data_IF_146583069099
#
_entry.id   IF_146583069099
#
_cell.length_a   1.000
_cell.length_b   1.000
_cell.length_c   1.000
_cell.angle_alpha   90.00
_cell.angle_beta   90.00
_cell.angle_gamma   90.00
#
_symmetry.space_group_name_H-M   'P 1'
#
loop_
_entity.id
_entity.type
_entity.pdbx_description
1 polymer ?
#
# COMPACT_ATOMS: atom_id res chain seq x y z
N UNK A 1 -2.58 27.15 8.93
CA UNK A 1 -3.27 26.51 8.30
C UNK A 1 -2.88 26.56 6.44
N UNK A 2 -2.88 25.79 6.38
CA UNK A 2 -2.41 25.13 4.88
C UNK A 2 -3.79 26.20 3.76
N UNK A 3 -2.98 26.25 2.91
CA UNK A 3 -4.25 27.67 1.71
C UNK A 3 -4.49 27.00 1.03
N UNK A 4 -5.84 26.98 0.30
CA UNK A 4 -6.06 25.76 -0.93
C UNK A 4 -4.91 26.40 -2.22
N UNK A 5 -4.45 27.66 -2.08
CA UNK A 5 -3.28 28.22 -2.88
C UNK A 5 -2.27 27.63 -3.01
N UNK A 6 -1.81 27.07 -1.13
CA UNK A 6 -0.43 26.17 -1.50
C UNK A 6 -0.64 25.28 -1.55
N UNK A 7 -1.66 24.34 -1.63
CA UNK A 7 -2.58 22.75 -2.19
C UNK A 7 -2.53 22.95 -3.33
N UNK A 8 -2.88 23.59 -4.43
CA UNK A 8 -3.01 23.88 -5.97
C UNK A 8 -1.61 24.17 -6.17
N UNK A 9 -0.77 25.08 -5.98
CA UNK A 9 0.88 24.95 -6.47
C UNK A 9 1.57 23.92 -6.29
N UNK A 10 1.45 23.18 -5.52
CA UNK A 10 2.20 21.51 -5.16
C UNK A 10 1.13 20.87 -6.06
N UNK A 11 0.18 20.67 -6.28
CA UNK A 11 -1.09 20.03 -7.42
C UNK A 11 -0.33 20.32 -9.02
N UNK A 12 0.11 21.57 -8.96
CA UNK A 12 0.58 21.74 -10.26
C UNK A 12 1.52 21.31 -10.74
N UNK A 13 2.52 20.79 -9.68
CA UNK A 13 4.14 20.57 -9.58
C UNK A 13 3.66 19.16 -10.51
N UNK A 14 3.02 18.58 -9.44
CA UNK A 14 2.40 17.25 -9.44
C UNK A 14 2.40 16.53 -10.75
N UNK A 15 1.10 17.10 -11.76
CA UNK A 15 0.71 16.89 -12.65
C UNK A 15 1.38 17.68 -13.76
N UNK A 16 2.49 18.35 -13.72
CA UNK A 16 3.46 19.00 -15.04
C UNK A 16 4.20 17.86 -15.23
N UNK A 17 4.20 17.57 -16.66
CA UNK A 17 5.20 16.27 -17.06
C UNK A 17 6.70 17.12 -16.96
N UNK A 18 6.73 18.18 -17.44
CA UNK A 18 8.09 19.09 -17.87
C UNK A 18 9.04 18.78 -16.58
N UNK A 19 8.20 18.44 -15.34
CA UNK A 19 8.65 18.77 -13.77
C UNK A 19 9.78 17.34 -13.69
N UNK A 20 10.87 17.82 -13.20
CA UNK A 20 11.69 16.20 -12.82
C UNK A 20 10.83 15.11 -11.87
N UNK A 21 10.95 14.30 -12.33
CA UNK A 21 10.55 13.46 -11.87
C UNK A 21 10.47 12.96 -9.79
N UNK A 22 11.54 13.56 -9.84
CA UNK A 22 11.99 13.85 -8.27
C UNK A 22 11.07 15.22 -7.62
N UNK A 23 10.74 16.19 -8.19
CA UNK A 23 10.27 16.71 -8.16
C UNK A 23 8.64 17.05 -7.39
N UNK A 24 8.08 15.79 -8.55
CA UNK A 24 6.94 15.54 -8.83
C UNK A 24 6.63 14.43 -7.47
N UNK A 25 7.41 13.26 -7.22
CA UNK A 25 7.13 12.67 -6.34
C UNK A 25 7.56 13.60 -4.72
N UNK A 26 8.36 14.43 -4.69
CA UNK A 26 7.93 15.51 -3.34
C UNK A 26 7.13 16.41 -3.46
N UNK A 27 6.20 16.60 -4.98
CA UNK A 27 5.05 17.33 -4.62
C UNK A 27 3.83 16.31 -3.98
N UNK A 28 3.95 14.83 -4.70
CA UNK A 28 3.14 13.63 -4.30
C UNK A 28 3.13 13.48 -2.77
N UNK A 29 3.99 13.06 -2.24
CA UNK A 29 4.23 13.04 -0.98
C UNK A 29 3.92 14.35 -0.24
N UNK A 30 4.21 15.72 -0.20
CA UNK A 30 3.31 16.57 0.54
C UNK A 30 2.15 16.92 0.13
N UNK A 31 1.07 16.31 -0.87
CA UNK A 31 -0.27 16.13 -0.59
C UNK A 31 -1.04 15.29 -0.04
N UNK A 32 -0.09 14.19 -0.06
CA UNK A 32 -0.32 13.25 0.97
C UNK A 32 0.11 13.60 2.35
N UNK A 33 0.70 14.38 2.86
CA UNK A 33 0.57 14.70 3.91
C UNK A 33 -0.10 15.46 4.69
N UNK A 34 -0.73 16.67 3.76
CA UNK A 34 -1.81 17.59 3.24
C UNK A 34 -2.93 17.50 3.61
N UNK A 35 -3.38 15.85 2.94
CA UNK A 35 -4.75 15.15 3.03
C UNK A 35 -5.85 15.97 2.44
N UNK A 36 -6.86 15.53 2.89
CA UNK A 36 -7.92 15.92 2.42
C UNK A 36 -8.38 16.46 0.93
N UNK A 37 -9.67 16.84 0.51
CA UNK A 37 -10.62 16.40 -1.04
C UNK A 37 -9.44 16.91 -2.19
N UNK A 38 -8.90 18.01 -1.74
CA UNK A 38 -8.29 18.67 -3.05
C UNK A 38 -6.76 17.82 -3.31
N UNK A 39 -6.09 17.77 -1.93
CA UNK A 39 -5.27 16.63 -2.44
C UNK A 39 -5.70 15.37 -3.19
N UNK A 40 -6.31 14.86 -2.85
CA UNK A 40 -7.14 13.78 -3.74
C UNK A 40 -7.61 13.84 -4.98
N UNK A 41 -7.70 15.13 -5.12
CA UNK A 41 -8.14 15.74 -6.50
C UNK A 41 -7.23 15.50 -7.44
N UNK A 42 -5.98 16.00 -7.00
CA UNK A 42 -4.33 16.57 -7.66
C UNK A 42 -3.82 15.45 -7.92
N UNK A 43 -3.72 14.18 -7.19
CA UNK A 43 -3.18 12.76 -6.91
C UNK A 43 -3.91 12.20 -8.18
N UNK A 44 -5.13 12.11 -8.00
CA UNK A 44 -5.93 11.65 -8.83
C UNK A 44 -5.96 12.08 -10.19
N UNK A 45 -5.89 13.22 -10.29
CA UNK A 45 -5.77 13.80 -11.64
C UNK A 45 -4.38 12.77 -12.67
N UNK A 46 -3.86 12.39 -12.38
CA UNK A 46 -2.23 12.00 -12.54
C UNK A 46 -2.17 10.65 -12.82
N UNK A 47 -3.14 9.78 -12.57
CA UNK A 47 -3.18 8.78 -12.89
C UNK A 47 -3.09 8.32 -14.47
N UNK A 48 -3.34 9.37 -15.20
CA UNK A 48 -2.59 9.25 -16.73
C UNK A 48 -1.49 9.88 -17.04
N UNK A 49 -0.50 9.49 -16.63
CA UNK A 49 1.14 9.93 -16.84
C UNK A 49 1.44 8.54 -17.19
N UNK A 50 2.27 8.81 -18.05
CA UNK A 50 3.37 7.84 -18.79
C UNK A 50 4.13 6.56 -17.85
N UNK A 51 4.41 7.64 -16.54
CA UNK A 51 5.38 6.42 -15.65
C UNK A 51 4.89 5.79 -14.47
N UNK A 52 4.97 4.67 -15.11
CA UNK A 52 4.32 3.57 -13.93
C UNK A 52 4.36 3.87 -12.28
N UNK A 53 5.66 4.33 -12.65
CA UNK A 53 6.49 4.50 -11.02
C UNK A 53 5.92 5.40 -10.39
N UNK A 54 5.12 6.51 -11.23
CA UNK A 54 4.73 7.47 -10.75
C UNK A 54 3.47 6.68 -9.98
N UNK A 55 2.73 6.50 -11.43
CA UNK A 55 1.60 6.09 -10.69
C UNK A 55 1.36 4.75 -9.76
N UNK A 56 1.89 4.14 -9.37
CA UNK A 56 2.25 3.41 -7.93
C UNK A 56 2.18 3.92 -6.68
N UNK A 57 3.31 5.07 -7.46
CA UNK A 57 3.25 5.60 -5.75
C UNK A 57 1.74 6.97 -5.89
N UNK A 58 1.48 6.46 -6.84
CA UNK A 58 -0.30 7.74 -6.59
C UNK A 58 -1.13 6.96 -5.68
N UNK A 59 -0.89 5.71 -6.14
CA UNK A 59 -2.06 4.78 -5.40
C UNK A 59 -2.07 4.40 -4.05
N UNK A 60 -0.15 4.21 -4.00
CA UNK A 60 0.02 4.41 -2.57
C UNK A 60 -0.45 5.19 -1.44
N UNK A 61 0.08 6.39 -1.81
CA UNK A 61 -0.32 7.93 -0.96
C UNK A 61 -1.73 7.76 -0.86
N UNK A 62 -2.66 7.58 -1.77
CA UNK A 62 -3.99 7.53 -1.60
C UNK A 62 -4.08 6.61 -0.66
N UNK A 63 -3.63 5.05 -0.49
CA UNK A 63 -4.00 3.73 0.42
C UNK A 63 -3.61 4.56 1.71
N UNK A 64 -2.24 4.92 1.94
CA UNK A 64 -1.76 5.76 3.22
C UNK A 64 -2.32 6.55 3.65
N UNK A 65 -3.32 7.64 2.77
CA UNK A 65 -3.96 8.77 3.63
C UNK A 65 -5.45 7.88 4.02
N UNK A 66 -5.61 7.28 4.26
CA UNK A 66 -7.00 6.25 4.84
C UNK A 66 -8.23 6.79 4.26
N UNK A 67 -8.39 8.12 3.41
CA UNK A 67 -9.39 8.81 3.01
C UNK A 67 -10.41 8.23 1.76
N UNK A 68 -11.51 7.94 2.50
CA UNK A 68 -12.46 6.97 1.34
C UNK A 68 -12.99 7.37 0.31
N UNK A 69 -12.76 9.33 0.47
CA UNK A 69 -12.75 10.05 -1.15
C UNK A 69 -11.72 9.31 -2.16
N UNK A 70 -11.30 8.44 -1.87
CA UNK A 70 -10.07 8.16 -3.12
C UNK A 70 -10.33 6.88 -3.54
N UNK A 71 -11.27 6.11 -2.81
CA UNK A 71 -12.36 4.62 -3.43
C UNK A 71 -13.05 4.80 -4.52
N UNK A 72 -13.61 5.55 -5.44
CA UNK A 72 -13.40 5.90 -6.67
C UNK A 72 -12.49 5.87 -7.68
N UNK A 73 -11.53 6.73 -7.71
CA UNK A 73 -10.39 6.56 -8.68
C UNK A 73 -9.80 5.60 -8.57
N UNK A 74 -9.31 4.69 -7.03
CA UNK A 74 -8.46 3.59 -6.93
C UNK A 74 -9.85 2.48 -7.42
N UNK A 75 -10.81 2.39 -7.45
CA UNK A 75 -11.66 1.76 -7.93
C UNK A 75 -11.47 1.38 -9.60
N UNK A 76 -11.47 2.53 -10.45
CA UNK A 76 -11.16 2.73 -11.75
C UNK A 76 -9.43 2.10 -11.98
N UNK A 77 -8.77 2.55 -11.16
CA UNK A 77 -7.44 2.25 -11.44
C UNK A 77 -7.15 0.56 -11.42
N UNK A 78 -8.05 0.10 -10.65
CA UNK A 78 -8.18 -1.63 -10.33
C UNK A 78 -8.53 -2.02 -11.48
N UNK A 79 -9.58 -1.79 -11.95
CA UNK A 79 -10.46 -2.52 -13.38
C UNK A 79 -9.76 -1.88 -14.42
N UNK A 80 -9.02 -1.20 -14.77
CA UNK A 80 -8.71 -0.61 -16.42
C UNK A 80 -7.68 -1.59 -16.41
N UNK A 81 -7.86 -2.58 -17.13
CA UNK A 81 -6.88 -3.92 -17.74
C UNK A 81 -5.97 -2.87 -18.53
N UNK A 82 -5.95 -1.66 -19.36
CA UNK A 82 -4.78 -1.04 -19.67
C UNK A 82 -3.36 -0.57 -18.85
N UNK A 83 -4.09 -0.05 -17.80
CA UNK A 83 -2.76 -0.10 -16.32
C UNK A 83 -1.80 -0.96 -16.15
N UNK A 84 -0.46 -0.79 -16.27
CA UNK A 84 0.58 -1.87 -15.64
C UNK A 84 0.13 -2.40 -14.96
N UNK A 85 0.31 -3.98 -14.67
CA UNK A 85 0.09 -4.75 -13.14
C UNK A 85 1.05 -4.02 -12.28
N UNK A 86 1.65 -3.79 -12.03
CA UNK A 86 2.38 -2.54 -10.91
C UNK A 86 1.64 -1.69 -10.53
N UNK A 87 0.50 -1.19 -11.48
CA UNK A 87 -0.17 0.36 -10.39
C UNK A 87 -1.82 -0.80 -10.13
N UNK A 88 -2.28 -1.27 -10.85
CA UNK A 88 -3.44 -2.13 -10.25
C UNK A 88 -3.33 -2.98 -9.41
N UNK A 89 -2.02 -3.57 -8.90
CA UNK A 89 -1.71 -4.43 -7.82
C UNK A 89 -1.83 -3.08 -6.40
N UNK A 90 -1.36 -2.18 -6.38
CA UNK A 90 -1.18 -1.03 -5.68
C UNK A 90 -2.69 -0.46 -5.39
N UNK A 91 -3.33 -0.82 -6.76
CA UNK A 91 -4.67 0.25 -6.29
C UNK A 91 -5.78 -0.66 -5.50
N UNK A 92 -5.38 -2.11 -5.48
CA UNK A 92 -5.89 -3.53 -5.20
C UNK A 92 -5.64 -3.27 -3.29
N UNK A 93 -4.12 -2.82 -3.22
CA UNK A 93 -3.95 -2.59 -1.58
C UNK A 93 -4.35 -1.65 -1.24
N UNK A 94 -4.25 -0.39 -2.07
CA UNK A 94 -4.72 1.28 -1.34
C UNK A 94 -5.80 1.02 -0.70
N UNK A 95 -7.27 0.15 -1.98
CA UNK A 95 -8.31 -0.06 -1.17
C UNK A 95 -8.41 -0.99 -0.01
N UNK A 96 -7.35 -1.89 0.65
CA UNK A 96 -7.13 -2.69 1.79
C UNK A 96 -6.83 -1.49 2.95
N UNK A 97 -5.87 -1.06 2.80
CA UNK A 97 -5.42 0.41 3.26
C UNK A 97 -6.22 1.37 4.04
N UNK A 98 -7.13 1.44 3.30
CA UNK A 98 -8.33 2.62 3.25
C UNK A 98 -9.44 2.15 4.40
N UNK A 99 -9.74 0.72 4.31
CA UNK A 99 -10.05 -0.30 5.15
C UNK A 99 -11.75 -0.01 5.31
N UNK A 100 -12.33 0.33 4.08
CA UNK A 100 -13.61 1.03 4.10
C UNK A 100 -14.58 -0.47 3.67
N UNK A 101 -15.72 -1.32 4.27
CA UNK A 101 -15.76 -2.42 4.04
C UNK A 101 -17.06 -2.49 3.08
N UNK A 102 -17.03 -1.30 2.11
CA UNK A 102 -18.30 -1.70 0.85
C UNK A 102 -17.34 -1.46 0.02
N UNK A 103 -16.18 -1.44 -0.27
CA UNK A 103 -14.70 -2.12 -1.53
C UNK A 103 -14.54 -3.91 -1.30
N UNK A 104 -14.98 -4.82 -0.40
CA UNK A 104 -15.06 -5.49 -0.20
C UNK A 104 -15.33 -6.90 -1.17
N UNK A 105 -16.54 -6.65 -1.24
CA UNK A 105 -17.29 -7.57 -2.66
C UNK A 105 -16.07 -7.19 -3.80
N UNK A 106 -15.58 -5.95 -4.37
CA UNK A 106 -15.11 -5.91 -5.67
C UNK A 106 -13.84 -6.39 -4.80
N UNK A 107 -12.91 -6.27 -3.86
CA UNK A 107 -12.00 -6.93 -4.06
C UNK A 107 -11.89 -8.51 -3.69
N UNK A 108 -12.77 -9.41 -2.91
CA UNK A 108 -13.33 -10.47 -3.48
C UNK A 108 -13.42 -11.03 -5.01
N UNK A 109 -14.35 -9.76 -5.70
CA UNK A 109 -14.03 -10.61 -7.24
C UNK A 109 -12.59 -10.42 -7.88
N UNK A 110 -11.69 -9.45 -7.79
CA UNK A 110 -10.53 -9.23 -8.26
C UNK A 110 -9.50 -10.29 -7.08
N UNK A 111 -9.46 -10.99 -6.36
CA UNK A 111 -8.62 -12.01 -5.61
C UNK A 111 -8.78 -13.47 -6.81
N UNK A 112 -9.38 -13.29 -7.75
CA UNK A 112 -8.83 -14.63 -8.61
C UNK A 112 -8.66 -13.87 -10.00
N UNK A 113 -8.27 -12.39 -9.79
CA UNK A 113 -7.08 -11.87 -11.12
C UNK A 113 -7.07 -12.28 -12.22
N UNK A 114 -6.40 -13.02 -13.70
CA UNK A 114 -5.38 -13.64 -14.28
C UNK A 114 -4.06 -12.77 -13.63
N UNK A 115 -3.80 -11.74 -13.34
CA UNK A 115 -2.43 -10.67 -13.13
C UNK A 115 -2.15 -11.36 -11.67
N UNK A 116 -1.61 -12.25 -11.27
CA UNK A 116 -1.25 -13.04 -10.15
C UNK A 116 -1.05 -11.63 -8.78
N UNK A 117 -0.29 -10.67 -9.47
CA UNK A 117 0.26 -9.78 -8.19
C UNK A 117 -1.00 -9.01 -7.99
N UNK A 118 -1.65 -9.14 -9.33
CA UNK A 118 -3.24 -7.67 -8.59
C UNK A 118 -4.14 -9.05 -7.96
N UNK A 119 -4.47 -10.28 -7.86
CA UNK A 119 -5.02 -11.82 -7.38
C UNK A 119 -4.63 -11.53 -5.80
N UNK A 120 -3.41 -11.71 -6.05
CA UNK A 120 -2.69 -11.77 -4.38
C UNK A 120 -3.14 -10.82 -3.79
N UNK A 121 -2.57 -9.44 -4.00
CA UNK A 121 -3.27 -8.24 -3.23
C UNK A 121 -4.07 -7.94 -2.98
N UNK A 122 -5.46 -8.63 -3.74
CA UNK A 122 -6.52 -8.21 -3.49
C UNK A 122 -6.87 -9.79 -2.55
N UNK A 123 -6.39 -10.43 -2.27
CA UNK A 123 -6.58 -11.53 -1.35
C UNK A 123 -5.63 -10.99 -0.32
N UNK A 124 -4.98 -10.53 0.20
CA UNK A 124 -4.47 -9.63 1.53
C UNK A 124 -5.47 -8.68 1.89
N UNK A 125 -6.27 -7.45 0.82
CA UNK A 125 -7.06 -6.53 0.91
C UNK A 125 -8.18 -7.07 1.95
N UNK A 126 -8.87 -8.79 1.57
CA UNK A 126 -10.08 -9.00 1.71
C UNK A 126 -10.04 -9.54 3.03
N UNK A 127 -8.61 -10.34 3.58
CA UNK A 127 -8.20 -10.92 4.22
C UNK A 127 -8.10 -9.87 5.88
N UNK A 128 -7.36 -8.63 5.12
CA UNK A 128 -7.16 -7.21 6.09
C UNK A 128 -8.70 -6.92 6.73
N UNK A 129 -9.80 -6.55 5.33
CA UNK A 129 -10.80 -5.81 5.51
C UNK A 129 -11.67 -7.05 6.89
N UNK A 130 -11.86 -8.47 6.65
CA UNK A 130 -12.31 -9.28 7.43
C UNK A 130 -11.88 -9.27 8.63
N UNK A 131 -10.48 -8.92 8.59
CA UNK A 131 -9.73 -9.54 10.20
C UNK A 131 -10.25 -7.73 10.76
N UNK A 132 -9.95 -6.54 10.47
CA UNK A 132 -10.72 -5.08 11.00
C UNK A 132 -12.03 -5.22 11.50
N UNK A 133 -13.03 -5.70 10.42
CA UNK A 133 -14.24 -6.23 10.82
C UNK A 133 -14.65 -7.16 12.12
N UNK A 134 -13.27 -7.80 12.32
CA UNK A 134 -13.41 -9.14 13.76
C UNK A 134 -12.88 -8.15 14.45
N UNK A 135 -12.14 -7.43 14.55
CA UNK A 135 -11.72 -6.49 15.64
C UNK A 135 -12.02 -5.53 15.58
N UNK A 136 -13.59 -5.19 15.54
CA UNK A 136 -13.87 -3.71 15.15
C UNK A 136 -13.21 -3.04 16.98
N UNK A 137 -12.90 -1.95 17.09
CA UNK A 137 -13.26 -1.56 18.17
C UNK A 137 -11.54 -1.23 19.33
N UNK A 138 -10.84 -2.49 18.72
CA UNK A 138 -9.54 -2.41 18.81
C UNK A 138 -8.98 -1.69 18.09
N UNK A 139 -7.49 -0.81 18.77
CA UNK A 139 -6.47 -0.45 18.01
C UNK A 139 -5.47 -1.04 17.12
N UNK A 140 -6.04 -0.71 16.22
CA UNK A 140 -4.37 -1.75 15.26
C UNK A 140 -3.23 -1.49 15.74
N UNK A 141 -2.61 -2.46 16.27
CA UNK A 141 -1.38 -1.86 16.57
C UNK A 141 -0.94 -1.60 15.68
N UNK A 142 -0.23 -0.28 15.63
CA UNK A 142 0.51 0.44 14.91
C UNK A 142 1.94 0.32 15.43
N UNK A 143 2.73 -0.06 14.23
CA UNK A 143 4.02 -0.41 14.22
C UNK A 143 5.17 0.52 14.94
N UNK A 144 5.99 0.52 14.85
CA UNK A 144 6.99 1.53 15.03
C UNK A 144 7.09 2.59 13.66
N UNK A 145 6.74 1.94 12.62
CA UNK A 145 6.78 2.39 10.90
C UNK A 145 5.28 3.46 11.16
N UNK A 146 5.38 4.36 10.50
CA UNK A 146 3.89 5.61 10.32
C UNK A 146 3.51 5.01 9.14
N UNK A 147 3.19 3.77 8.60
CA UNK A 147 2.64 3.42 7.67
C UNK A 147 1.19 2.16 7.99
N UNK A 148 0.38 2.13 6.85
CA UNK A 148 -0.59 1.51 7.01
C UNK A 148 0.01 -0.03 6.02
N UNK A 149 0.37 -1.23 6.29
CA UNK A 149 0.26 -2.17 6.07
C UNK A 149 -0.23 -3.33 5.56
N UNK A 150 -0.09 -3.96 4.90
CA UNK A 150 -1.26 -4.98 4.32
C UNK A 150 -1.96 -5.85 5.45
N UNK A 151 -1.15 -6.33 6.41
CA UNK A 151 -1.18 -7.14 7.21
C UNK A 151 -1.12 -7.07 8.50
N UNK A 152 -1.96 -6.77 9.69
CA UNK A 152 -1.37 -6.79 10.86
C UNK A 152 -0.26 -7.60 11.32
N UNK A 153 0.56 -6.74 12.24
CA UNK A 153 1.41 -7.74 12.60
C UNK A 153 1.21 -8.77 13.20
N UNK A 154 1.55 -10.12 13.74
CA UNK A 154 1.42 -11.49 14.77
C UNK A 154 1.48 -10.59 15.72
N UNK A 155 1.03 -11.73 16.52
CA UNK A 155 1.32 -11.47 18.29
C UNK A 155 2.52 -12.38 18.81
N UNK A 156 2.77 -13.71 17.91
CA UNK A 156 4.11 -13.85 18.37
C UNK A 156 5.24 -13.08 18.14
N UNK A 157 6.18 -13.06 19.35
CA UNK A 157 7.16 -12.57 19.44
C UNK A 157 8.58 -13.28 19.16
N UNK A 158 8.48 -14.58 19.07
CA UNK A 158 9.80 -15.75 18.82
C UNK A 158 9.95 -15.13 17.58
N UNK A 159 11.18 -15.03 17.57
CA UNK A 159 11.71 -14.84 15.82
C UNK A 159 12.21 -16.17 15.12
N UNK A 160 12.70 -17.16 15.78
CA UNK A 160 12.44 -18.48 15.17
C UNK A 160 10.88 -19.01 14.90
N UNK A 161 9.64 -19.38 15.11
CA UNK A 161 8.36 -19.16 15.06
C UNK A 161 7.82 -17.89 14.06
N UNK A 162 8.31 -16.96 14.08
CA UNK A 162 7.69 -16.27 12.59
C UNK A 162 8.42 -16.77 11.55
N UNK A 163 9.66 -17.06 11.79
CA UNK A 163 10.69 -17.43 10.45
C UNK A 163 9.93 -18.69 9.78
N UNK A 164 10.13 -19.26 10.94
CA UNK A 164 9.15 -20.73 10.46
C UNK A 164 7.66 -20.84 9.76
N UNK A 165 6.50 -19.48 10.36
CA UNK A 165 5.78 -19.14 9.62
C UNK A 165 5.70 -18.78 8.54
N UNK A 166 6.83 -17.51 8.26
CA UNK A 166 7.03 -16.52 6.70
C UNK A 166 7.62 -17.88 5.60
N UNK A 167 8.46 -18.54 6.06
CA UNK A 167 8.96 -19.65 5.36
C UNK A 167 8.30 -20.68 4.84
N UNK A 168 7.11 -20.68 5.53
CA UNK A 168 5.90 -22.10 5.02
C UNK A 168 5.34 -21.66 4.31
N UNK A 169 5.49 -22.07 2.96
CA UNK A 169 4.64 -21.58 1.64
C UNK A 169 3.16 -22.56 2.09
N UNK A 170 3.10 -23.18 2.81
CA UNK A 170 1.69 -24.47 2.86
C UNK A 170 0.56 -23.00 3.28
N UNK A 171 1.16 -22.32 4.10
CA UNK A 171 0.00 -20.83 5.08
C UNK A 171 0.16 -20.03 4.33
N UNK A 172 -1.54 -19.64 4.21
CA UNK A 172 -2.38 -18.45 3.67
C UNK A 172 -1.46 -17.25 4.19
N UNK A 173 -1.31 -16.59 2.55
CA UNK A 173 0.08 -15.70 2.33
C UNK A 173 -0.60 -14.29 3.32
N UNK A 174 -1.77 -14.41 4.19
CA UNK A 174 -2.13 -13.01 5.26
C UNK A 174 -1.26 -13.71 6.31
N UNK A 175 -1.20 -15.07 6.69
CA UNK A 175 -0.41 -15.63 8.10
C UNK A 175 1.10 -15.03 8.19
N UNK A 176 1.31 -15.30 6.81
CA UNK A 176 2.92 -15.11 6.29
C UNK A 176 3.43 -14.01 6.48
N UNK A 177 2.54 -12.77 5.81
CA UNK A 177 2.40 -11.24 5.59
C UNK A 177 2.31 -10.54 7.28
N UNK A 178 1.49 -11.08 8.08
CA UNK A 178 1.78 -10.92 9.34
C UNK A 178 2.83 -11.59 10.24
N UNK A 179 3.50 -12.52 9.90
CA UNK A 179 4.94 -12.54 10.57
C UNK A 179 5.84 -11.86 9.71
N UNK A 180 5.90 -11.36 8.61
CA UNK A 180 6.86 -10.63 8.06
C UNK A 180 6.73 -9.55 9.14
N UNK A 181 5.42 -9.04 9.20
CA UNK A 181 5.81 -7.38 9.75
C UNK A 181 5.87 -7.83 11.06
N UNK A 182 5.81 -8.61 12.05
CA UNK A 182 6.01 -9.16 13.39
C UNK A 182 7.70 -9.00 13.26
N UNK A 183 8.42 -9.42 12.62
CA UNK A 183 9.61 -9.82 12.35
C UNK A 183 10.80 -8.08 12.37
N UNK A 184 10.03 -7.68 11.21
CA UNK A 184 10.54 -6.24 10.44
C UNK A 184 9.70 -5.06 11.86
N UNK A 185 9.07 -5.27 12.52
CA UNK A 185 8.63 -4.44 13.82
C UNK A 185 9.58 -4.71 14.79
N UNK A 186 10.09 -6.36 15.63
CA UNK A 186 11.04 -6.88 16.06
C UNK A 186 12.24 -6.39 15.65
N UNK A 187 12.85 -6.19 14.44
CA UNK A 187 13.92 -5.44 14.78
C UNK A 187 15.36 -6.29 15.17
N UNK A 188 16.56 -5.60 14.99
CA UNK A 188 17.90 -7.11 15.34
C UNK A 188 18.23 -7.26 14.33
N UNK A 189 19.33 -7.99 14.42
CA UNK A 189 20.29 -9.05 13.45
C UNK A 189 19.14 -9.87 12.66
N UNK A 190 19.09 -10.90 14.33
CA UNK A 190 18.06 -12.42 14.01
C UNK A 190 16.76 -12.65 13.39
N UNK A 191 16.04 -11.02 13.66
CA UNK A 191 15.30 -10.76 12.64
C UNK A 191 15.50 -10.21 11.30
N UNK A 192 16.37 -9.62 11.09
CA UNK A 192 16.75 -8.93 9.62
C UNK A 192 17.09 -10.42 8.86
N UNK A 193 17.71 -11.66 9.36
CA UNK A 193 18.17 -12.29 8.88
C UNK A 193 17.12 -13.27 8.42
N UNK A 194 15.81 -13.70 9.33
CA UNK A 194 14.96 -14.09 8.96
C UNK A 194 14.15 -13.73 7.79
N UNK A 195 13.88 -12.17 7.77
CA UNK A 195 13.44 -11.90 6.84
C UNK A 195 14.67 -12.00 5.01
N UNK A 196 15.54 -11.85 5.23
CA UNK A 196 16.58 -12.20 4.25
C UNK A 196 16.57 -13.67 3.86
N UNK A 197 16.15 -14.62 4.62
CA UNK A 197 15.37 -15.90 4.32
C UNK A 197 14.01 -16.31 3.29
N UNK A 198 13.46 -14.84 3.22
CA UNK A 198 12.18 -15.06 2.51
C UNK A 198 12.62 -15.45 1.32
N UNK A 199 12.24 -16.97 1.26
CA UNK A 199 12.23 -16.94 -0.50
C UNK A 199 11.57 -15.87 -1.62
N UNK A 200 12.57 -15.12 -1.97
CA UNK A 200 11.87 -14.10 -2.84
C UNK A 200 10.28 -14.47 -3.57
N UNK A 201 9.03 -13.33 -2.78
CA UNK A 201 8.25 -13.64 -2.91
C UNK A 201 7.34 -13.76 -4.58
N UNK A 202 6.98 -14.43 -4.97
CA UNK A 202 6.54 -14.34 -6.32
C UNK A 202 5.82 -13.20 -6.86
N UNK A 203 5.39 -12.50 -5.65
CA UNK A 203 4.64 -10.70 -5.70
C UNK A 203 5.44 -10.47 -5.59
N UNK A 204 5.33 -9.16 -6.54
CA UNK A 204 5.77 -7.90 -6.08
C UNK A 204 5.66 -6.76 -5.61
N UNK A 205 4.78 -7.58 -4.42
CA UNK A 205 4.80 -6.64 -2.73
C UNK A 205 5.47 -6.01 -2.10
N UNK A 206 6.40 -6.30 -1.91
CA UNK A 206 7.76 -5.62 -1.39
C UNK A 206 8.68 -4.67 -2.48
N UNK A 207 8.19 -3.62 -3.27
CA UNK A 207 8.91 -2.55 -3.32
C UNK A 207 10.11 -2.42 -2.67
N UNK A 208 11.57 -2.12 -3.36
CA UNK A 208 12.22 -1.96 -2.37
C UNK A 208 11.94 -0.89 -1.90
N UNK A 209 12.56 -0.69 -0.31
CA UNK A 209 12.15 0.81 0.56
C UNK A 209 12.63 1.97 -0.21
N UNK A 210 12.19 2.60 -1.16
CA UNK A 210 12.10 3.85 -1.54
C UNK A 210 13.61 4.62 -1.59
N UNK A 211 14.43 4.24 -2.17
CA UNK A 211 15.41 5.32 -1.92
C UNK A 211 15.37 6.75 -1.22
N UNK A 212 14.86 7.09 -0.16
CA UNK A 212 14.33 8.01 0.17
C UNK A 212 15.93 8.76 1.06
N UNK A 213 16.43 8.95 0.55
CA UNK A 213 16.72 10.10 0.81
C UNK A 213 17.68 10.37 2.15
N UNK A 214 19.03 9.37 2.43
CA UNK A 214 19.76 9.68 3.35
C UNK A 214 20.39 11.48 3.24
N UNK A 215 20.29 11.96 4.62
CA UNK A 215 20.66 13.04 4.71
C UNK A 215 21.11 13.82 3.57
#
# INVERSE_FOLDING_TARGET
>A
MVTEQEVETVGRTLVDPQQPLQARFRALFTLRGLGGPEAIAWISRTFGDDSALLKHELAYCLGQMQDSRAIPVLVDVLRDTRQEPMVRHEAGEALGAIGNPEVLELLKQYSTDPVIEVAETCQLAVRRLEWLQQHSGEPVAQGPYLSVDPAPPAEERDVGRLREVLLDEARPLFDRYRAMFALRDAGGEEAALALAEEPRPRTALIPPPPAAFAP
#
